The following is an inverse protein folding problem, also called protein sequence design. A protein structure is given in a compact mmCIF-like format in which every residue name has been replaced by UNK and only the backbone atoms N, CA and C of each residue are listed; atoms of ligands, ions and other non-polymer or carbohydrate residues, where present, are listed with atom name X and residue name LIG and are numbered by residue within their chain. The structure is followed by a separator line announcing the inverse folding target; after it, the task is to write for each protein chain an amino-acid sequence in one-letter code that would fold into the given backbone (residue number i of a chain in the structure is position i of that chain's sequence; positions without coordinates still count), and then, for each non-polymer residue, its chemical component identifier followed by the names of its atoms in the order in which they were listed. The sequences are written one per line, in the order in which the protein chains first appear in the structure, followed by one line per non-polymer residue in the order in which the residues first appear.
data_IF_527949464159
#
_entry.id   IF_527949464159
#
_cell.length_a   1.000
_cell.length_b   1.000
_cell.length_c   1.000
_cell.angle_alpha   90.00
_cell.angle_beta   90.00
_cell.angle_gamma   90.00
#
_symmetry.space_group_name_H-M   'P 1'
#
loop_
_entity.id
_entity.type
_entity.pdbx_description
1 polymer ?
#
# COMPACT_ATOMS: atom_id res chain seq x y z
N UNK A 1 15.98 -38.78 21.16
CA UNK A 1 16.13 -37.59 20.97
C UNK A 1 15.24 -36.78 22.26
N UNK A 2 15.97 -36.32 23.17
CA UNK A 2 15.62 -35.99 24.77
C UNK A 2 14.61 -34.53 24.74
N UNK A 3 13.55 -34.46 25.47
CA UNK A 3 12.71 -33.33 25.92
C UNK A 3 13.09 -31.95 25.90
N UNK A 4 14.61 -32.03 26.39
CA UNK A 4 15.22 -30.73 26.14
C UNK A 4 15.54 -30.32 24.62
N UNK A 5 15.91 -30.61 23.99
CA UNK A 5 16.42 -30.71 22.43
C UNK A 5 15.13 -30.00 22.34
N UNK A 6 13.65 -30.91 21.98
CA UNK A 6 12.85 -30.61 21.49
C UNK A 6 12.11 -29.32 22.15
N UNK A 7 12.46 -28.90 23.19
CA UNK A 7 11.68 -28.03 23.69
C UNK A 7 13.03 -26.10 23.52
N UNK A 8 14.04 -26.78 23.30
CA UNK A 8 14.91 -25.86 22.83
C UNK A 8 14.94 -25.45 21.09
N UNK A 9 14.71 -26.40 20.60
CA UNK A 9 13.90 -26.43 18.61
C UNK A 9 13.08 -25.37 18.68
N UNK A 10 11.90 -26.11 19.56
CA UNK A 10 10.48 -25.32 19.33
C UNK A 10 10.99 -23.57 20.07
N UNK A 11 11.39 -23.36 20.93
CA UNK A 11 11.59 -22.15 21.45
C UNK A 11 12.61 -21.33 20.11
N UNK A 12 13.37 -21.67 19.59
CA UNK A 12 14.30 -21.49 18.85
C UNK A 12 13.23 -20.70 17.13
N UNK A 13 12.45 -21.92 16.70
CA UNK A 13 11.16 -21.92 16.01
C UNK A 13 10.77 -20.94 16.01
N UNK A 14 9.82 -20.77 17.57
CA UNK A 14 9.19 -19.52 17.75
C UNK A 14 9.82 -17.98 17.90
N UNK A 15 10.91 -17.80 17.86
CA UNK A 15 11.83 -16.29 18.08
C UNK A 15 12.08 -16.44 16.54
N UNK A 16 12.38 -17.16 15.77
CA UNK A 16 12.44 -16.39 14.05
C UNK A 16 11.21 -16.20 13.29
N UNK A 17 10.59 -17.09 13.93
CA UNK A 17 8.62 -16.45 13.56
C UNK A 17 8.33 -15.22 14.08
N UNK A 18 8.40 -14.96 15.36
CA UNK A 18 7.93 -13.80 15.77
C UNK A 18 8.70 -13.01 14.93
N UNK A 19 10.19 -13.11 15.08
CA UNK A 19 10.86 -11.70 14.09
C UNK A 19 10.40 -11.78 12.87
N UNK A 20 10.01 -12.76 12.36
CA UNK A 20 9.53 -12.93 10.76
C UNK A 20 8.44 -12.09 10.50
N UNK A 21 7.51 -12.05 11.63
CA UNK A 21 6.12 -11.75 11.79
C UNK A 21 6.22 -9.98 12.13
N UNK A 22 6.82 -10.10 13.22
CA UNK A 22 7.53 -8.81 13.29
C UNK A 22 8.14 -7.57 12.72
N UNK A 23 8.87 -8.09 11.72
CA UNK A 23 9.56 -7.60 10.28
C UNK A 23 8.21 -7.44 9.39
N UNK A 24 7.58 -8.33 9.01
CA UNK A 24 6.02 -7.87 8.13
C UNK A 24 5.03 -7.02 8.60
N UNK A 25 5.12 -6.99 9.65
CA UNK A 25 4.06 -5.71 10.21
C UNK A 25 4.69 -4.34 10.24
N UNK A 26 6.13 -4.40 10.42
CA UNK A 26 6.90 -3.39 10.69
C UNK A 26 6.73 -2.55 9.11
N UNK A 27 7.19 -3.54 8.36
CA UNK A 27 6.66 -3.37 6.28
C UNK A 27 5.63 -2.70 6.20
N UNK A 28 4.38 -3.66 6.56
CA UNK A 28 2.91 -2.63 6.22
C UNK A 28 2.71 -1.67 7.03
N UNK A 29 3.11 -1.85 8.24
CA UNK A 29 2.58 0.06 9.04
C UNK A 29 3.24 0.91 8.01
N UNK A 30 4.72 0.50 7.68
CA UNK A 30 5.70 1.59 6.67
C UNK A 30 4.79 2.06 5.82
N UNK A 31 4.33 1.12 4.50
CA UNK A 31 3.58 1.15 3.61
C UNK A 31 2.40 2.35 3.93
N UNK A 32 1.80 1.79 4.84
CA UNK A 32 0.32 2.36 5.57
C UNK A 32 0.90 4.19 5.71
N UNK A 33 1.97 4.16 6.43
CA UNK A 33 2.27 5.67 6.46
C UNK A 33 2.57 6.03 5.08
N UNK A 34 3.76 5.87 4.11
CA UNK A 34 3.85 6.67 2.92
C UNK A 34 2.34 6.90 2.61
N UNK A 35 1.66 6.16 2.09
CA UNK A 35 0.37 6.26 1.81
C UNK A 35 -0.64 7.51 2.20
N UNK A 36 -0.27 7.39 3.49
CA UNK A 36 -0.50 8.56 4.14
C UNK A 36 -0.43 9.90 3.83
N UNK A 37 1.39 9.89 3.63
CA UNK A 37 2.52 10.80 3.54
C UNK A 37 1.99 11.66 2.14
N UNK A 38 1.36 10.73 1.09
CA UNK A 38 1.38 10.97 0.30
C UNK A 38 0.18 12.02 -0.25
N UNK A 39 -1.18 10.88 -0.16
CA UNK A 39 -2.24 11.68 0.35
C UNK A 39 -2.35 13.07 1.18
N UNK A 40 -1.57 13.39 1.97
CA UNK A 40 -1.63 14.74 2.83
C UNK A 40 -1.07 15.71 1.26
N UNK A 41 0.59 15.00 0.85
CA UNK A 41 1.00 15.84 -0.19
C UNK A 41 0.21 16.46 -1.41
N UNK A 42 -1.00 15.59 -1.89
CA UNK A 42 -1.74 15.91 -2.99
C UNK A 42 -3.29 16.14 -2.28
N UNK A 43 -3.19 16.19 -1.18
CA UNK A 43 -4.85 16.62 -0.91
C UNK A 43 -5.38 18.02 -1.51
N UNK A 44 -4.50 18.98 -1.61
CA UNK A 44 -4.52 20.48 -1.68
C UNK A 44 -4.64 20.60 -3.13
N UNK A 45 -4.03 19.61 -4.02
CA UNK A 45 -4.20 19.36 -5.19
C UNK A 45 -5.22 18.89 -5.76
N UNK A 46 -5.67 18.39 -4.83
CA UNK A 46 -7.36 17.17 -5.42
C UNK A 46 -8.21 18.80 -5.25
N UNK A 47 -8.27 19.00 -4.24
CA UNK A 47 -9.53 20.34 -3.66
C UNK A 47 -9.50 21.37 -4.41
N UNK A 48 -8.33 21.92 -5.10
CA UNK A 48 -7.99 22.53 -6.65
C UNK A 48 -8.47 22.13 -7.64
N UNK A 49 -8.56 20.98 -7.87
CA UNK A 49 -8.86 20.02 -9.21
C UNK A 49 -10.69 19.74 -9.22
N UNK A 50 -11.29 19.54 -7.71
CA UNK A 50 -12.32 20.01 -8.15
C UNK A 50 -12.75 20.88 -8.11
N UNK A 51 -12.39 21.70 -7.05
CA UNK A 51 -13.31 23.10 -7.76
C UNK A 51 -12.97 23.76 -8.97
N UNK A 52 -11.90 23.32 -9.94
CA UNK A 52 -11.79 23.46 -11.54
C UNK A 52 -13.32 22.64 -11.98
N UNK A 53 -12.88 21.51 -11.54
CA UNK A 53 -14.30 20.86 -12.45
C UNK A 53 -15.70 21.23 -11.98
N UNK A 54 -15.71 21.65 -10.69
CA UNK A 54 -17.03 22.03 -10.34
C UNK A 54 -17.69 22.79 -11.36
N UNK A 55 -16.51 24.31 -11.63
CA UNK A 55 -17.17 25.33 -12.17
C UNK A 55 -17.19 24.97 -13.36
N UNK A 56 -16.16 24.07 -14.36
CA UNK A 56 -16.61 23.41 -15.57
C UNK A 56 -17.88 22.76 -15.58
N UNK A 57 -18.17 21.42 -14.74
CA UNK A 57 -19.15 20.82 -14.66
C UNK A 57 -20.67 21.87 -14.79
N UNK A 58 -20.60 22.47 -14.43
CA UNK A 58 -21.91 24.02 -14.00
C UNK A 58 -22.02 24.59 -15.35
N UNK A 59 -20.82 24.78 -15.83
CA UNK A 59 -21.01 25.41 -17.72
C UNK A 59 -20.89 24.35 -18.28
N UNK A 60 -20.97 22.80 -18.06
CA UNK A 60 -21.11 22.01 -19.49
C UNK A 60 -22.23 21.08 -18.80
N UNK A 61 -22.97 21.53 -18.37
CA UNK A 61 -24.63 21.26 -18.06
C UNK A 61 -25.44 21.42 -19.15
N UNK A 62 -25.00 22.80 -19.98
CA UNK A 62 -25.87 22.97 -21.07
C UNK A 62 -24.85 23.06 -22.44
N UNK A 63 -23.92 22.25 -22.47
CA UNK A 63 -23.13 22.08 -23.80
C UNK A 63 -22.42 20.50 -24.06
N UNK A 64 -23.42 19.58 -24.17
CA UNK A 64 -22.81 18.28 -24.49
C UNK A 64 -21.67 17.29 -23.92
N UNK A 65 -22.45 15.84 -24.05
CA UNK A 65 -21.60 14.66 -23.43
C UNK A 65 -20.30 14.87 -24.46
N UNK A 66 -19.12 15.35 -23.47
CA UNK A 66 -18.17 15.15 -23.78
C UNK A 66 -17.45 14.08 -23.50
N UNK A 67 -16.59 13.58 -24.57
CA UNK A 67 -16.41 12.03 -24.42
C UNK A 67 -15.38 11.76 -22.96
N UNK A 68 -15.42 10.89 -22.48
CA UNK A 68 -15.12 10.61 -21.05
C UNK A 68 -13.08 10.72 -20.95
N UNK A 69 -12.88 9.60 -22.16
CA UNK A 69 -11.03 9.94 -22.55
C UNK A 69 -10.64 11.61 -22.45
N UNK A 70 -11.53 12.33 -22.78
CA UNK A 70 -11.03 13.94 -22.73
C UNK A 70 -11.34 14.35 -21.46
N UNK A 71 -11.82 14.13 -20.52
CA UNK A 71 -12.17 14.43 -19.33
C UNK A 71 -10.84 13.92 -18.32
N UNK A 72 -10.42 12.69 -18.74
CA UNK A 72 -10.10 11.60 -17.89
C UNK A 72 -8.62 12.46 -18.26
N UNK A 73 -8.32 13.08 -19.72
CA UNK A 73 -6.84 14.17 -20.14
C UNK A 73 -6.92 15.50 -19.63
N UNK A 74 -8.00 16.03 -19.35
CA UNK A 74 -8.21 17.02 -18.78
C UNK A 74 -7.76 17.17 -17.37
N UNK A 75 -8.07 15.90 -16.17
CA UNK A 75 -7.73 15.63 -14.78
C UNK A 75 -6.27 15.45 -14.61
N UNK A 76 -5.79 14.47 -15.63
CA UNK A 76 -4.29 14.56 -15.98
C UNK A 76 -3.74 15.58 -15.66
N UNK A 77 -4.14 15.97 -16.67
CA UNK A 77 -3.18 17.64 -16.70
C UNK A 77 -3.40 18.88 -15.95
N UNK A 78 -4.32 18.73 -15.25
CA UNK A 78 -4.80 19.61 -14.38
C UNK A 78 -3.60 19.03 -12.81
N UNK A 79 -4.13 17.50 -12.61
CA UNK A 79 -3.40 17.27 -11.83
C UNK A 79 -1.57 17.08 -12.03
N UNK A 80 -1.17 17.10 -12.79
CA UNK A 80 0.41 17.50 -13.23
C UNK A 80 0.56 18.68 -13.16
N UNK A 81 -0.24 19.91 -13.51
CA UNK A 81 0.42 21.01 -13.60
C UNK A 81 0.09 21.37 -12.07
N UNK A 82 -0.94 21.60 -11.23
CA UNK A 82 -1.17 21.98 -9.66
C UNK A 82 -0.58 21.16 -9.26
N UNK A 83 0.04 20.30 -9.32
CA UNK A 83 1.08 19.38 -8.32
C UNK A 83 2.15 19.68 -7.91
N UNK A 84 2.37 19.42 -6.36
CA UNK A 84 4.18 19.81 -6.14
C UNK A 84 4.94 18.98 -7.05
N UNK A 85 5.56 19.24 -7.59
CA UNK A 85 6.75 18.27 -8.29
C UNK A 85 7.97 17.70 -7.42
N UNK A 86 7.89 17.67 -6.27
CA UNK A 86 8.70 17.42 -5.66
C UNK A 86 8.07 15.80 -5.09
N UNK A 87 6.52 15.99 -4.48
CA UNK A 87 5.83 14.91 -4.05
C UNK A 87 5.47 14.14 -4.91
N UNK A 88 5.60 14.56 -6.85
CA UNK A 88 5.12 13.77 -7.83
C UNK A 88 6.51 12.77 -7.45
N UNK A 89 7.98 12.91 -7.70
CA UNK A 89 9.35 12.35 -7.16
C UNK A 89 9.13 11.57 -6.31
N UNK A 90 8.87 11.78 -5.21
CA UNK A 90 8.61 11.00 -3.77
C UNK A 90 8.09 9.82 -4.01
N UNK A 91 6.65 10.20 -4.67
CA UNK A 91 5.71 9.11 -5.34
C UNK A 91 5.51 7.96 -6.37
N UNK A 92 6.63 8.28 -6.75
CA UNK A 92 7.46 7.79 -7.97
C UNK A 92 8.15 6.55 -7.29
N UNK A 93 9.45 7.01 -6.15
CA UNK A 93 10.28 6.67 -5.77
C UNK A 93 9.44 5.81 -4.75
N UNK A 94 8.58 5.96 -3.92
CA UNK A 94 7.69 5.20 -2.96
C UNK A 94 6.86 3.96 -3.87
N UNK A 95 6.52 4.06 -5.09
CA UNK A 95 5.93 3.42 -5.98
C UNK A 95 6.75 2.23 -6.20
N UNK A 96 8.07 2.19 -6.72
CA UNK A 96 9.49 1.16 -6.76
C UNK A 96 8.98 1.00 -5.52
N UNK A 97 9.61 1.23 -4.65
CA UNK A 97 9.67 0.27 -3.41
C UNK A 97 8.62 -0.11 -3.05
N UNK A 98 7.45 -0.14 -3.10
CA UNK A 98 6.18 -0.64 -2.84
C UNK A 98 5.78 -2.00 -4.00
N UNK A 99 6.13 -1.54 -5.73
CA UNK A 99 6.47 -2.88 -6.03
C UNK A 99 7.87 -3.89 -5.89
N UNK A 100 8.64 -3.19 -5.15
CA UNK A 100 9.89 -4.39 -4.56
C UNK A 100 9.15 -5.25 -3.53
N UNK A 101 8.83 -4.77 -2.76
CA UNK A 101 7.73 -5.01 -1.13
C UNK A 101 6.79 -6.18 -2.30
N UNK A 102 6.05 -5.94 -2.88
CA UNK A 102 4.92 -6.54 -3.59
C UNK A 102 5.52 -8.09 -3.76
N UNK A 103 5.99 -7.72 -4.95
CA UNK A 103 7.01 -8.66 -5.38
C UNK A 103 7.86 -9.75 -4.62
N UNK A 104 8.24 -9.35 -3.47
CA UNK A 104 9.10 -10.05 -2.44
C UNK A 104 8.03 -10.93 -1.75
N UNK A 105 6.96 -10.31 -1.63
CA UNK A 105 5.28 -11.18 -0.92
C UNK A 105 4.42 -11.99 -2.06
N UNK A 106 4.79 -11.93 -2.86
CA UNK A 106 4.32 -12.47 -4.26
C UNK A 106 4.70 -14.22 -4.21
N UNK A 107 6.29 -13.57 -4.44
CA UNK A 107 7.64 -15.18 -4.73
C UNK A 107 7.21 -15.93 -3.60
N UNK A 108 6.98 -15.68 -1.95
CA UNK A 108 6.83 -15.81 -0.99
C UNK A 108 5.39 -15.99 -0.48
N UNK A 109 4.59 -15.62 -1.12
CA UNK A 109 2.62 -16.51 -0.44
C UNK A 109 3.04 -16.84 -0.26
N UNK A 110 3.13 -18.75 -0.61
CA UNK A 110 3.29 -19.86 -0.14
C UNK A 110 3.26 -20.12 1.20
N UNK A 111 4.67 -19.77 1.85
CA UNK A 111 5.38 -19.78 3.01
C UNK A 111 4.54 -18.74 3.86
N UNK A 112 4.35 -17.65 3.78
CA UNK A 112 3.70 -16.71 4.37
C UNK A 112 2.13 -17.54 4.63
N UNK A 113 1.65 -17.83 4.18
CA UNK A 113 0.11 -17.94 4.06
C UNK A 113 0.12 -19.46 4.72
N UNK A 114 1.36 -20.38 4.76
CA UNK A 114 1.76 -21.51 5.88
C UNK A 114 1.82 -21.47 7.11
N UNK A 115 3.03 -20.58 7.02
CA UNK A 115 3.33 -20.14 8.57
C UNK A 115 1.97 -19.08 8.95
N UNK A 116 1.74 -18.07 8.59
CA UNK A 116 0.21 -17.64 9.46
C UNK A 116 -1.35 -18.55 9.41
N UNK A 117 -1.17 -19.45 8.80
CA UNK A 117 -2.08 -20.86 9.32
C UNK A 117 -1.43 -21.80 10.03
N UNK A 118 -0.23 -22.11 10.49
CA UNK A 118 0.46 -22.97 11.41
C UNK A 118 0.19 -21.83 12.79
N UNK A 119 0.42 -20.22 12.87
CA UNK A 119 0.46 -19.58 14.03
C UNK A 119 -1.03 -19.40 13.82
N UNK A 120 -2.07 -19.66 13.27
CA UNK A 120 -3.21 -19.64 13.54
C UNK A 120 -4.23 -21.04 14.10
N UNK A 121 -3.44 -22.10 13.74
CA UNK A 121 -4.09 -23.20 14.41
C UNK A 121 -2.69 -23.38 15.87
N UNK A 122 -2.00 -23.05 16.04
CA UNK A 122 -1.11 -22.79 17.48
C UNK A 122 -1.49 -22.56 18.80
N UNK A 123 -2.40 -21.21 17.52
CA UNK A 123 -3.19 -19.89 18.70
C UNK A 123 -4.56 -20.80 19.33
N UNK A 124 -4.97 -21.89 18.56
CA UNK A 124 -6.38 -21.89 18.84
C UNK A 124 -6.49 -23.95 19.41
N UNK A 125 -5.18 -24.25 19.28
CA UNK A 125 -5.03 -25.29 20.09
C UNK A 125 -5.66 -26.51 19.13
N UNK A 126 -5.75 -26.15 18.00
CA UNK A 126 -5.87 -27.77 17.29
C UNK A 126 -4.49 -27.82 16.96
N UNK A 127 -3.54 -28.86 17.50
CA UNK A 127 -2.66 -29.65 17.71
C UNK A 127 -3.01 -31.23 17.39
#
# INVERSE_FOLDING_TARGET
MTKLEDRIIKNMYRFETQRSLSYLIIRIIAVIIGLILIWASFSRTWERIIEWQVMDLLSYFNYDVIPFADRLKTILIGFYLESPKEAILILIIWLVIVLIILSGLLKKRKKIINRLKCLFNFWTNKC
#
